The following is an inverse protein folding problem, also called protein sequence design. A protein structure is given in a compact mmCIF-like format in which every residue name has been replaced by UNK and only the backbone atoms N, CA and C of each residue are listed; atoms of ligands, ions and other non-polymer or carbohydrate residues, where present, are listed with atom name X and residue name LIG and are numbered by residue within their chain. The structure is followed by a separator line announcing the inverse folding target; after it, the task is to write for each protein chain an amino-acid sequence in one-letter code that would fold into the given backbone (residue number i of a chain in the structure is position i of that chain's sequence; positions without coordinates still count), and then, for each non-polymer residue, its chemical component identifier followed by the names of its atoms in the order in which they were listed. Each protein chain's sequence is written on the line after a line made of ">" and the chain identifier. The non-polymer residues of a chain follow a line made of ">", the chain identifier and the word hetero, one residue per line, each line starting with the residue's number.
data_IF_961820651652
#
_entry.id   IF_961820651652
#
_cell.length_a   1.000
_cell.length_b   1.000
_cell.length_c   1.000
_cell.angle_alpha   90.00
_cell.angle_beta   90.00
_cell.angle_gamma   90.00
#
_symmetry.space_group_name_H-M   'P 1'
#
loop_
_entity.id
_entity.type
_entity.pdbx_description
1 polymer ?
#
# COMPACT_ATOMS: atom_id res chain seq x y z
N UNK A 1 -24.79 -8.82 17.74
CA UNK A 1 -23.57 -9.49 18.43
C UNK A 1 -22.87 -10.17 17.57
N UNK A 2 -22.59 -9.24 16.59
CA UNK A 2 -22.16 -9.71 15.11
C UNK A 2 -20.25 -9.56 14.65
N UNK A 3 -19.15 -9.26 15.69
CA UNK A 3 -18.20 -9.49 15.88
C UNK A 3 -17.63 -9.95 16.75
N UNK A 4 -18.22 -10.51 17.69
CA UNK A 4 -17.63 -11.17 18.98
C UNK A 4 -16.78 -12.02 18.97
N UNK A 5 -15.03 -12.17 19.11
CA UNK A 5 -14.42 -12.83 19.26
C UNK A 5 -13.28 -12.52 17.43
N UNK A 6 -14.19 -12.14 16.84
CA UNK A 6 -13.21 -11.40 15.50
C UNK A 6 -11.97 -10.25 15.72
N UNK A 7 -10.87 -9.99 15.59
CA UNK A 7 -10.35 -9.23 15.37
C UNK A 7 -10.39 -8.24 14.43
N UNK A 8 -10.39 -6.96 14.77
CA UNK A 8 -11.33 -5.96 13.85
C UNK A 8 -10.22 -4.58 13.85
N UNK A 9 -10.53 -4.31 12.60
CA UNK A 9 -9.51 -3.49 12.03
C UNK A 9 -10.88 -1.68 12.37
N UNK A 10 -9.74 -0.62 13.09
CA UNK A 10 -10.33 0.34 13.43
C UNK A 10 -9.42 1.59 13.20
N UNK A 11 -10.73 2.27 12.51
CA UNK A 11 -10.36 3.84 11.56
C UNK A 11 -11.21 5.11 13.10
N UNK A 12 -10.11 5.35 13.71
CA UNK A 12 -10.61 6.48 15.06
C UNK A 12 -10.47 8.14 14.17
N UNK A 13 -11.44 8.90 14.00
CA UNK A 13 -11.53 10.35 13.67
C UNK A 13 -10.14 10.25 12.51
N UNK A 14 -10.23 9.90 11.49
CA UNK A 14 -9.52 9.38 9.69
C UNK A 14 -7.87 9.00 10.32
N UNK A 15 -7.28 8.77 11.34
CA UNK A 15 -6.39 7.89 12.31
C UNK A 15 -6.63 6.10 12.40
N UNK A 16 -5.20 5.43 11.79
CA UNK A 16 -5.52 4.09 12.00
C UNK A 16 -5.24 3.63 13.39
N UNK A 17 -6.08 3.27 13.90
CA UNK A 17 -6.04 2.59 15.42
C UNK A 17 -5.33 1.07 15.17
N UNK A 18 -4.52 0.45 15.98
CA UNK A 18 -4.48 -0.77 16.34
C UNK A 18 -5.37 -1.84 16.34
N UNK A 19 -5.24 -3.34 15.66
CA UNK A 19 -6.47 -3.90 15.73
C UNK A 19 -6.66 -4.28 17.20
N UNK A 20 -8.02 -4.72 17.48
CA UNK A 20 -8.31 -5.47 18.36
C UNK A 20 -9.30 -6.53 18.79
N UNK A 21 -9.34 -7.09 18.86
CA UNK A 21 -10.69 -8.47 19.46
C UNK A 21 -11.62 -7.94 19.95
N UNK A 22 -12.70 -8.18 19.56
CA UNK A 22 -14.34 -7.99 20.49
C UNK A 22 -14.28 -9.01 21.60
N UNK A 23 -14.46 -7.91 22.77
CA UNK A 23 -14.98 -9.08 23.82
C UNK A 23 -16.24 -8.63 24.65
N UNK A 24 -16.76 -9.48 24.63
CA UNK A 24 -18.24 -9.23 25.51
C UNK A 24 -18.78 -7.97 24.67
N UNK A 25 -18.62 -7.85 23.39
CA UNK A 25 -19.24 -6.52 22.46
C UNK A 25 -18.55 -5.27 22.63
N UNK A 26 -17.41 -5.30 23.23
CA UNK A 26 -17.02 -4.20 23.30
C UNK A 26 -15.45 -4.14 22.18
N UNK A 27 -14.48 -2.87 22.62
CA UNK A 27 -13.28 -2.62 22.03
C UNK A 27 -13.15 -1.90 23.01
N UNK A 28 -11.32 -1.70 23.28
CA UNK A 28 -11.06 -0.48 24.01
C UNK A 28 -9.90 0.32 22.95
N UNK A 29 -10.21 1.76 23.05
CA UNK A 29 -9.59 2.41 22.14
C UNK A 29 -8.07 3.16 23.17
N UNK A 30 -7.01 3.65 22.82
CA UNK A 30 -5.99 4.10 23.00
C UNK A 30 -6.48 5.56 23.59
N UNK A 31 -7.11 5.96 22.66
CA UNK A 31 -7.61 7.70 22.87
C UNK A 31 -9.03 7.81 22.54
N UNK A 32 -9.16 8.54 23.47
CA UNK A 32 -10.75 8.95 23.31
C UNK A 32 -11.14 9.89 21.71
N UNK A 33 -11.93 9.05 20.94
CA UNK A 33 -12.24 9.77 19.49
C UNK A 33 -13.85 9.60 19.30
N UNK A 34 -14.59 10.85 18.21
CA UNK A 34 -15.33 11.56 18.30
C UNK A 34 -16.03 10.41 17.20
N UNK A 35 -15.93 10.20 15.62
CA UNK A 35 -16.23 9.05 14.87
C UNK A 35 -15.01 8.27 15.05
N UNK A 36 -15.89 6.52 15.09
CA UNK A 36 -15.31 5.53 14.86
C UNK A 36 -15.69 4.78 13.86
N UNK A 37 -15.15 3.99 13.39
CA UNK A 37 -15.29 2.84 12.06
C UNK A 37 -14.43 2.05 12.70
N UNK A 38 -15.46 0.74 12.61
CA UNK A 38 -14.90 -0.57 12.88
C UNK A 38 -15.53 -1.45 12.45
N UNK A 39 -14.44 -2.78 11.31
CA UNK A 39 -15.12 -3.74 10.44
C UNK A 39 -13.85 -4.38 10.49
N UNK A 40 -14.22 -6.08 9.66
CA UNK A 40 -13.15 -6.65 9.82
C UNK A 40 -12.10 -6.13 8.18
N UNK A 41 -10.90 -6.97 9.38
CA UNK A 41 -9.74 -6.21 8.36
C UNK A 41 -9.79 -6.47 6.45
N UNK A 42 -9.85 -5.48 5.80
CA UNK A 42 -9.63 -6.22 4.44
C UNK A 42 -8.32 -5.93 4.41
N UNK A 43 -7.62 -6.79 3.55
CA UNK A 43 -6.10 -6.71 2.68
C UNK A 43 -6.19 -6.84 0.86
N UNK A 44 -6.25 -5.72 0.42
CA UNK A 44 -6.58 -5.62 -0.91
C UNK A 44 -4.93 -5.62 -1.58
N UNK A 45 -4.99 -6.41 -2.46
CA UNK A 45 -3.62 -6.42 -3.14
C UNK A 45 -3.53 -6.50 -4.90
N UNK A 46 -2.93 -5.65 -5.59
CA UNK A 46 -2.55 -5.93 -6.35
C UNK A 46 -1.38 -6.35 -6.73
N UNK A 47 -1.12 -6.79 -8.38
CA UNK A 47 0.21 -7.37 -8.67
C UNK A 47 0.10 -7.09 -10.44
N UNK A 48 1.01 -6.55 -10.79
CA UNK A 48 0.86 -6.17 -12.34
C UNK A 48 1.06 -7.49 -13.17
N UNK A 49 1.08 -7.30 -13.94
CA UNK A 49 1.75 -8.35 -14.98
C UNK A 49 3.17 -8.48 -15.34
N UNK A 50 3.90 -9.10 -15.84
CA UNK A 50 5.26 -9.13 -15.98
C UNK A 50 5.83 -7.69 -16.79
N UNK A 51 6.46 -7.19 -16.50
CA UNK A 51 6.90 -6.30 -17.55
C UNK A 51 7.31 -6.31 -18.86
N UNK A 52 7.73 -5.49 -19.42
CA UNK A 52 7.47 -6.50 -21.25
C UNK A 52 7.84 -4.82 -21.64
N UNK A 53 8.41 -4.37 -22.30
CA UNK A 53 9.45 -2.93 -23.14
C UNK A 53 10.13 -3.78 -24.15
N UNK A 54 9.58 -3.02 -25.55
CA UNK A 54 10.77 -2.72 -27.12
C UNK A 54 12.43 -2.47 -26.53
N UNK A 55 12.67 -3.59 -26.12
CA UNK A 55 14.11 -3.32 -25.75
C UNK A 55 14.85 -3.97 -27.33
N UNK A 56 14.25 -4.78 -27.26
CA UNK A 56 14.66 -5.86 -28.75
C UNK A 56 13.98 -6.41 -29.39
N UNK A 57 13.76 -7.04 -30.41
CA UNK A 57 13.05 -7.95 -31.39
C UNK A 57 11.94 -8.94 -30.12
N UNK A 58 12.46 -8.98 -28.75
CA UNK A 58 11.90 -9.98 -27.84
C UNK A 58 11.32 -9.63 -26.53
N UNK A 59 11.01 -8.08 -26.89
CA UNK A 59 10.51 -7.18 -25.91
C UNK A 59 10.93 -7.53 -24.10
N UNK A 60 12.39 -7.56 -24.43
CA UNK A 60 12.90 -8.15 -22.89
C UNK A 60 12.81 -8.92 -22.21
N UNK A 61 11.83 -9.94 -22.95
CA UNK A 61 12.07 -11.59 -22.27
C UNK A 61 13.20 -12.23 -22.68
N UNK A 62 13.29 -13.12 -21.64
CA UNK A 62 14.70 -13.58 -21.23
C UNK A 62 16.30 -12.80 -20.46
N UNK A 63 15.82 -11.68 -20.63
CA UNK A 63 16.56 -10.77 -19.48
C UNK A 63 16.55 -10.42 -18.43
N UNK A 64 17.50 -10.44 -17.06
CA UNK A 64 16.65 -10.35 -15.80
C UNK A 64 16.34 -8.56 -15.89
N UNK A 65 15.37 -8.22 -14.28
CA UNK A 65 14.78 -7.12 -15.02
C UNK A 65 14.89 -6.72 -13.16
N UNK A 66 14.97 -5.36 -12.70
CA UNK A 66 15.66 -4.98 -11.53
C UNK A 66 14.17 -3.86 -11.58
N UNK A 67 13.22 -3.40 -11.29
CA UNK A 67 12.33 -2.34 -10.98
C UNK A 67 13.14 -1.49 -9.54
N UNK A 68 13.99 -0.56 -9.91
CA UNK A 68 14.06 0.67 -8.55
C UNK A 68 13.31 1.38 -7.87
N UNK A 69 12.61 1.74 -8.66
CA UNK A 69 11.55 3.08 -8.42
C UNK A 69 10.58 2.78 -8.98
N UNK A 70 9.38 2.69 -8.20
CA UNK A 70 7.33 3.20 -8.70
C UNK A 70 7.19 4.65 -8.40
N UNK A 71 6.75 4.93 -9.66
CA UNK A 71 5.98 6.26 -9.56
C UNK A 71 4.36 5.88 -9.79
N UNK A 72 3.85 5.95 -8.60
CA UNK A 72 2.61 5.58 -8.40
C UNK A 72 1.59 6.88 -8.32
N UNK A 73 0.58 7.23 -9.41
CA UNK A 73 -0.11 8.46 -9.43
C UNK A 73 -1.58 7.86 -8.71
N UNK A 74 -2.27 8.25 -7.30
CA UNK A 74 -3.14 7.94 -6.33
C UNK A 74 -4.53 9.32 -6.63
N UNK A 75 -5.56 8.93 -6.04
CA UNK A 75 -6.70 9.87 -6.24
C UNK A 75 -6.83 9.17 -4.31
N UNK A 76 -6.92 10.12 -3.84
CA UNK A 76 -7.56 10.42 -2.22
C UNK A 76 -7.18 8.80 -1.54
N UNK A 77 -5.90 8.87 -1.36
CA UNK A 77 -5.24 7.61 -1.21
C UNK A 77 -4.48 7.60 -0.68
N UNK A 78 -4.18 6.85 0.73
CA UNK A 78 -3.39 6.66 2.59
C UNK A 78 -2.86 5.10 2.44
N UNK A 79 -1.94 5.06 3.07
CA UNK A 79 -1.38 3.39 3.93
C UNK A 79 -0.90 2.82 2.60
N UNK A 80 -0.20 3.30 1.95
CA UNK A 80 0.05 2.58 0.31
C UNK A 80 1.49 1.90 0.79
N UNK A 81 1.51 0.33 0.36
CA UNK A 81 2.81 -0.53 0.58
C UNK A 81 3.06 -0.91 -0.94
N UNK A 82 4.04 -1.13 -1.56
CA UNK A 82 4.64 -1.24 -2.55
C UNK A 82 6.18 -1.91 -2.92
N UNK A 83 6.38 -2.88 -3.11
CA UNK A 83 7.46 -3.65 -3.64
C UNK A 83 7.32 -4.68 -4.56
N UNK A 84 8.44 -5.60 -4.64
CA UNK A 84 8.88 -6.40 -5.92
C UNK A 84 8.17 -7.78 -5.41
N UNK A 85 7.24 -8.12 -4.29
CA UNK A 85 6.48 -9.24 -3.92
C UNK A 85 5.96 -8.72 -2.54
N UNK A 86 4.57 -9.86 -2.05
CA UNK A 86 3.99 -9.80 -0.93
C UNK A 86 4.55 -10.06 0.16
N UNK A 87 5.77 -10.43 -0.02
CA UNK A 87 6.66 -10.32 1.33
C UNK A 87 8.01 -9.26 1.33
N UNK A 88 8.20 -8.40 0.61
CA UNK A 88 9.12 -7.22 0.37
C UNK A 88 8.79 -6.07 -0.19
N UNK A 89 7.99 -5.37 0.85
CA UNK A 89 6.85 -4.16 0.32
C UNK A 89 7.60 -2.92 1.31
N UNK A 90 7.76 -1.45 0.56
CA UNK A 90 8.10 -0.41 1.03
C UNK A 90 6.81 0.22 1.32
N UNK A 91 6.68 0.92 2.62
CA UNK A 91 5.57 1.54 2.63
C UNK A 91 6.04 3.04 1.99
N UNK A 92 5.05 3.79 1.20
CA UNK A 92 5.04 4.94 0.59
C UNK A 92 4.81 5.88 1.93
N UNK A 93 6.09 6.10 2.54
CA UNK A 93 6.08 7.53 3.50
C UNK A 93 5.13 8.72 2.47
N UNK A 94 3.75 8.73 3.45
CA UNK A 94 3.06 9.91 3.14
C UNK A 94 3.60 11.71 3.99
N UNK A 95 4.60 11.33 4.78
CA UNK A 95 4.35 12.28 6.13
C UNK A 95 5.73 12.84 5.46
N UNK A 96 6.16 14.09 4.92
CA UNK A 96 7.39 14.61 4.80
C UNK A 96 7.19 16.08 5.60
N UNK A 97 5.99 16.71 5.68
CA UNK A 97 5.66 18.39 5.79
C UNK A 97 4.33 18.88 6.32
N UNK A 98 3.69 17.58 7.48
CA UNK A 98 2.20 17.97 7.47
C UNK A 98 2.32 18.32 9.10
N UNK A 99 1.54 19.51 10.10
CA UNK A 99 1.31 19.76 11.13
C UNK A 99 0.91 19.04 12.25
N UNK A 100 2.10 18.87 13.37
CA UNK A 100 1.59 17.85 14.62
C UNK A 100 0.10 18.13 14.89
N UNK A 101 -0.75 16.73 14.99
CA UNK A 101 -2.16 16.46 15.38
C UNK A 101 -3.27 17.02 14.33
N UNK A 102 -3.06 16.92 13.34
CA UNK A 102 -3.66 16.86 12.30
C UNK A 102 -3.86 15.37 11.48
N UNK A 103 -5.12 14.95 11.31
CA UNK A 103 -5.31 13.88 10.66
C UNK A 103 -4.30 13.51 9.45
N UNK A 104 -3.62 12.56 8.85
CA UNK A 104 -2.93 12.47 8.19
C UNK A 104 -3.99 12.86 6.58
N UNK A 105 -3.49 13.66 5.86
CA UNK A 105 -3.91 13.82 4.40
C UNK A 105 -4.20 12.64 3.68
N UNK A 106 -5.88 12.89 2.96
CA UNK A 106 -5.01 11.58 1.81
C UNK A 106 -4.15 12.66 0.59
N UNK A 107 -3.86 11.94 -0.22
CA UNK A 107 -2.84 11.83 -1.20
C UNK A 107 -3.96 11.79 -2.86
N UNK A 108 -3.32 12.81 -3.40
CA UNK A 108 -4.18 12.74 -4.65
C UNK A 108 -2.95 13.54 -5.64
N UNK A 109 -1.88 12.77 -5.75
CA UNK A 109 -0.87 13.34 -6.54
C UNK A 109 0.08 11.81 -6.49
N UNK A 110 1.12 12.08 -7.52
CA UNK A 110 2.14 11.12 -7.55
C UNK A 110 3.41 10.81 -7.17
N UNK A 111 3.31 10.00 -6.34
CA UNK A 111 4.03 9.32 -5.06
C UNK A 111 5.31 8.76 -5.42
N UNK A 112 6.53 9.04 -5.40
CA UNK A 112 7.66 8.25 -5.74
C UNK A 112 7.84 7.35 -4.56
N UNK A 113 7.97 6.00 -5.32
CA UNK A 113 8.34 4.82 -3.70
C UNK A 113 9.69 4.37 -4.46
N UNK A 114 10.59 4.31 -3.75
CA UNK A 114 11.68 3.43 -3.79
C UNK A 114 11.60 2.27 -3.39
N UNK A 115 11.87 0.98 -4.14
CA UNK A 115 11.23 -0.25 -3.22
C UNK A 115 12.60 -1.21 -3.42
N UNK A 116 12.69 -2.28 -2.22
CA UNK A 116 13.99 -3.14 -2.81
C UNK A 116 14.21 -3.52 -3.95
N UNK A 117 15.29 -3.45 -4.34
CA UNK A 117 15.94 -4.01 -5.26
C UNK A 117 16.08 -5.48 -5.85
N UNK A 118 15.42 -5.92 -6.44
CA UNK A 118 15.13 -7.46 -6.93
C UNK A 118 15.46 -7.74 -8.30
N UNK A 119 16.25 -8.16 -8.89
CA UNK A 119 16.80 -8.88 -10.03
C UNK A 119 16.29 -10.45 -10.27
N UNK A 120 15.09 -10.32 -11.38
CA UNK A 120 14.35 -11.53 -11.31
C UNK A 120 13.71 -10.89 -13.03
N UNK A 121 12.97 -12.35 -13.28
CA UNK A 121 12.75 -12.47 -15.24
C UNK A 121 11.60 -11.67 -15.50
N UNK A 122 10.83 -11.44 -14.25
CA UNK A 122 9.58 -10.75 -14.54
C UNK A 122 9.32 -9.25 -14.26
N UNK A 123 9.74 -8.87 -13.65
CA UNK A 123 9.97 -7.03 -13.05
C UNK A 123 8.73 -6.62 -12.80
N UNK A 124 7.86 -7.69 -12.06
CA UNK A 124 6.57 -7.40 -11.61
C UNK A 124 6.51 -6.57 -9.88
N UNK A 125 5.73 -5.69 -10.05
CA UNK A 125 5.48 -4.89 -8.87
C UNK A 125 3.92 -5.46 -8.43
N UNK A 126 4.07 -5.40 -6.79
CA UNK A 126 3.45 -5.94 -5.74
C UNK A 126 2.66 -4.19 -4.85
N UNK A 127 1.34 -4.27 -4.94
CA UNK A 127 1.20 -2.96 -4.28
C UNK A 127 -0.06 -3.49 -3.07
N UNK A 128 -0.35 -3.07 -2.17
CA UNK A 128 -0.73 -3.67 -0.81
C UNK A 128 -1.57 -2.33 -0.08
N UNK A 129 -2.71 -3.12 0.53
CA UNK A 129 -3.40 -2.02 1.29
C UNK A 129 -4.29 -3.03 2.20
N UNK A 130 -3.47 -2.65 3.52
CA UNK A 130 -3.51 -3.27 4.54
C UNK A 130 -4.35 -2.66 5.95
N UNK A 131 -4.32 -1.29 5.61
CA UNK A 131 -5.03 -0.71 6.71
C UNK A 131 -6.76 -0.31 6.47
N UNK A 132 -7.55 0.63 7.41
CA UNK A 132 -9.03 0.85 7.18
C UNK A 132 -8.70 1.90 6.16
N UNK A 133 -8.12 2.10 5.01
CA UNK A 133 -7.90 3.24 4.48
C UNK A 133 -8.22 3.30 2.85
N UNK A 134 -8.99 4.67 2.15
CA UNK A 134 -8.81 4.18 1.17
C UNK A 134 -7.42 4.33 0.09
N UNK A 135 -7.40 3.38 -1.06
CA UNK A 135 -6.54 3.56 -2.35
C UNK A 135 -7.16 2.95 -3.77
N UNK A 136 -7.01 4.31 -4.22
CA UNK A 136 -7.68 4.30 -6.22
C UNK A 136 -5.84 4.68 -6.51
N UNK A 137 -5.58 3.52 -7.40
CA UNK A 137 -4.40 3.35 -8.06
C UNK A 137 -4.70 3.99 -9.49
N UNK A 138 -4.35 5.15 -10.02
CA UNK A 138 -4.59 5.98 -11.60
C UNK A 138 -4.01 5.18 -12.48
N UNK A 139 -2.43 5.03 -12.02
CA UNK A 139 -1.34 4.70 -13.26
C UNK A 139 0.06 4.22 -11.98
N UNK A 140 0.48 3.66 -13.06
CA UNK A 140 2.12 3.09 -12.42
C UNK A 140 3.37 3.37 -13.67
N UNK A 141 4.12 3.97 -13.08
CA UNK A 141 5.29 3.95 -14.41
C UNK A 141 6.21 3.64 -13.08
N UNK A 142 7.34 2.97 -14.07
CA UNK A 142 8.43 2.13 -13.50
C UNK A 142 9.19 2.56 -13.79
N UNK A 143 10.61 2.88 -13.08
CA UNK A 143 12.10 3.08 -13.42
C UNK A 143 12.88 1.54 -13.63
N UNK A 144 13.14 0.86 -14.64
CA UNK A 144 13.63 -1.05 -14.61
C UNK A 144 15.09 -0.33 -14.98
N UNK A 145 16.15 -1.39 -14.56
CA UNK A 145 17.16 -1.38 -15.33
C UNK A 145 16.97 -3.35 -15.96
N UNK A 146 17.67 -2.97 -16.34
CA UNK A 146 17.67 -4.56 -17.35
C UNK A 146 19.17 -5.26 -17.54
N UNK A 147 19.05 -6.31 -16.93
CA UNK A 147 20.78 -7.15 -17.42
C UNK A 147 20.66 -7.21 -19.30
N UNK A 148 22.27 -7.07 -19.23
CA UNK A 148 22.49 -7.16 -20.54
C UNK A 148 22.62 -8.53 -21.04
#
# INVERSE_FOLDING_TARGET
>A
TWLEGKTVSILADGAVHPQRVVTSGKITLDQAAAKVQVGLPITADMQTLPWAAQIDAGYGQGRTKNVNKVWLRVYRSSGIFVGPDANDLTEAKQRTTEIYGSPPALKSEEIPVMISPSWNDSGQVFVRQSDPLPLTVVSMTLEVSVGA
#
